data_IF_729238513434
#
_entry.id   IF_729238513434
#
_cell.length_a   1.000
_cell.length_b   1.000
_cell.length_c   1.000
_cell.angle_alpha   90.00
_cell.angle_beta   90.00
_cell.angle_gamma   90.00
#
_symmetry.space_group_name_H-M   'P 1'
#
loop_
_entity.id
_entity.type
_entity.pdbx_description
1 polymer ?
#
# COMPACT_ATOMS: atom_id res chain seq x y z
N UNK A 1 20.50 8.91 23.59
CA UNK A 1 20.15 9.95 22.85
C UNK A 1 18.46 9.77 23.11
N UNK A 2 17.53 11.14 24.03
CA UNK A 2 16.45 11.07 24.34
C UNK A 2 15.68 11.77 23.20
N UNK A 3 14.61 10.18 22.56
CA UNK A 3 13.40 10.91 21.51
C UNK A 3 12.69 11.83 21.77
N UNK A 4 12.34 11.85 23.59
CA UNK A 4 11.24 12.43 24.32
C UNK A 4 11.60 14.17 24.05
N UNK A 5 12.44 14.72 23.63
CA UNK A 5 12.22 16.16 23.30
C UNK A 5 11.25 16.71 22.44
N UNK A 6 10.81 16.05 21.20
CA UNK A 6 10.21 16.23 19.75
C UNK A 6 9.56 15.64 19.54
N UNK A 7 8.30 15.85 18.67
CA UNK A 7 7.03 14.88 18.45
C UNK A 7 7.14 13.85 17.73
N UNK A 8 7.04 12.50 18.16
CA UNK A 8 6.61 11.59 17.52
C UNK A 8 5.43 11.14 17.25
N UNK A 9 4.87 11.06 15.96
CA UNK A 9 3.34 10.43 15.39
C UNK A 9 3.60 9.44 14.85
N UNK A 10 2.26 8.60 14.91
CA UNK A 10 2.24 7.34 14.39
C UNK A 10 0.99 6.87 13.93
N UNK A 11 0.46 5.70 13.48
CA UNK A 11 -0.12 5.43 12.49
C UNK A 11 -0.27 3.99 12.54
N UNK A 12 -1.13 3.47 12.67
CA UNK A 12 -1.31 1.63 12.38
C UNK A 12 -2.87 1.58 11.78
N UNK A 13 -2.99 0.60 10.83
CA UNK A 13 -3.80 0.12 10.68
C UNK A 13 -3.60 -1.20 9.79
N UNK A 14 -4.68 -1.85 10.02
CA UNK A 14 -4.87 -3.71 9.30
C UNK A 14 -6.22 -3.52 8.73
N UNK A 15 -6.10 -3.83 7.59
CA UNK A 15 -7.14 -3.72 6.56
C UNK A 15 -6.91 -5.15 6.13
N UNK A 16 -8.06 -6.01 5.47
CA UNK A 16 -8.72 -6.64 5.13
C UNK A 16 -9.79 -6.77 3.88
N UNK A 17 -9.80 -7.02 2.44
CA UNK A 17 -10.20 -7.31 1.58
C UNK A 17 -10.81 -8.19 0.73
N UNK A 18 -12.00 -9.36 1.06
CA UNK A 18 -12.18 -10.38 0.02
C UNK A 18 -12.03 -10.52 -0.97
N UNK A 19 -11.54 -11.38 -1.44
CA UNK A 19 -11.10 -12.22 -2.85
C UNK A 19 -12.35 -11.84 -3.91
N UNK A 20 -13.83 -11.43 -3.78
CA UNK A 20 -14.26 -10.90 -4.84
C UNK A 20 -14.65 -9.84 -4.26
N UNK A 21 -14.52 -8.53 -3.41
CA UNK A 21 -14.60 -7.41 -3.04
C UNK A 21 -14.11 -6.57 -4.34
N UNK A 22 -14.20 -5.11 -5.26
CA UNK A 22 -14.48 -4.91 -6.46
C UNK A 22 -14.72 -5.66 -7.56
N UNK A 23 -14.62 -6.77 -7.78
CA UNK A 23 -15.10 -7.85 -8.64
C UNK A 23 -16.25 -8.21 -8.71
N UNK A 24 -17.36 -7.61 -10.07
CA UNK A 24 -18.82 -7.90 -10.24
C UNK A 24 -19.11 -8.62 -11.27
N UNK A 25 -20.03 -9.66 -11.15
CA UNK A 25 -20.51 -10.25 -12.45
C UNK A 25 -21.51 -9.06 -13.55
N UNK A 26 -21.75 -9.65 -14.40
CA UNK A 26 -22.64 -8.84 -15.96
C UNK A 26 -22.03 -7.36 -16.45
N UNK A 27 -23.35 -6.93 -16.62
CA UNK A 27 -22.72 -5.68 -16.89
C UNK A 27 -21.82 -4.13 -16.44
N UNK A 28 -22.32 -4.31 -15.24
CA UNK A 28 -21.48 -3.89 -14.26
C UNK A 28 -20.17 -3.79 -14.12
N UNK A 29 -19.43 -2.83 -15.03
CA UNK A 29 -17.99 -2.47 -14.55
C UNK A 29 -17.26 -3.14 -12.89
N UNK A 30 -16.45 -3.88 -12.86
CA UNK A 30 -15.47 -4.18 -11.58
C UNK A 30 -15.38 -2.73 -11.06
N UNK A 31 -15.19 -2.20 -9.90
CA UNK A 31 -14.93 -1.43 -9.12
C UNK A 31 -13.27 -0.73 -9.32
N UNK A 32 -13.06 -0.48 -10.33
CA UNK A 32 -11.54 0.17 -10.45
C UNK A 32 -12.37 1.34 -12.06
N UNK A 33 -11.31 2.24 -12.08
CA UNK A 33 -11.56 3.01 -13.27
C UNK A 33 -10.06 3.15 -13.68
N UNK A 34 -10.00 2.67 -15.12
CA UNK A 34 -8.49 2.94 -15.61
C UNK A 34 -7.69 1.98 -14.98
N UNK A 35 -7.68 0.76 -14.19
CA UNK A 35 -6.77 -0.31 -13.50
C UNK A 35 -6.19 0.16 -12.54
N UNK A 36 -7.25 1.25 -12.09
CA UNK A 36 -6.77 2.10 -10.14
C UNK A 36 -8.31 1.25 -9.64
N UNK A 37 -8.17 0.66 -8.44
CA UNK A 37 -9.25 0.64 -7.35
C UNK A 37 -9.80 1.80 -7.08
N UNK A 38 -11.32 1.36 -7.12
CA UNK A 38 -11.91 2.75 -6.66
C UNK A 38 -12.07 2.99 -4.93
N UNK A 39 -11.56 1.93 -4.49
CA UNK A 39 -11.58 1.66 -3.01
C UNK A 39 -9.75 1.53 -2.31
N UNK A 40 -10.16 0.72 -1.84
CA UNK A 40 -8.55 0.27 -1.44
C UNK A 40 -7.55 0.23 -2.17
N UNK A 41 -6.32 0.80 -2.02
CA UNK A 41 -5.12 1.18 -2.71
C UNK A 41 -4.82 -0.12 -3.84
N UNK A 42 -4.45 -1.53 -2.97
CA UNK A 42 -4.37 -2.33 -3.54
C UNK A 42 -5.39 -3.65 -3.97
N UNK A 43 -6.46 -3.45 -4.37
CA UNK A 43 -7.35 -3.74 -4.56
C UNK A 43 -8.62 -4.86 -3.77
N UNK A 44 -8.26 -5.79 -3.99
CA UNK A 44 -8.96 -7.05 -3.38
C UNK A 44 -8.49 -8.06 -3.47
N UNK A 45 -8.94 -9.08 -2.67
CA UNK A 45 -8.24 -10.04 -2.53
C UNK A 45 -6.51 -10.02 -1.89
N UNK A 46 -6.76 -9.49 -0.44
CA UNK A 46 -5.83 -9.24 0.60
C UNK A 46 -5.83 -9.27 1.97
N UNK A 47 -4.58 -9.10 2.50
CA UNK A 47 -4.54 -7.91 4.22
C UNK A 47 -3.21 -7.57 3.80
N UNK A 48 -3.55 -6.55 5.03
CA UNK A 48 -2.25 -5.28 4.89
C UNK A 48 -2.44 -5.13 6.40
N UNK A 49 -1.18 -5.12 6.91
CA UNK A 49 -0.07 -4.59 7.93
C UNK A 49 -0.09 -2.97 7.62
N UNK A 50 -0.47 -2.07 8.12
CA UNK A 50 0.22 -0.71 7.56
C UNK A 50 0.55 0.04 8.89
N UNK A 51 2.14 0.61 8.96
CA UNK A 51 2.66 1.55 9.80
C UNK A 51 2.70 2.84 9.38
N UNK A 52 3.03 4.14 9.70
CA UNK A 52 3.28 5.02 9.30
C UNK A 52 3.77 5.81 10.68
N UNK A 53 5.20 6.27 10.38
CA UNK A 53 5.59 6.92 11.93
C UNK A 53 6.43 8.26 11.35
N UNK A 54 6.13 9.59 11.83
CA UNK A 54 7.14 10.60 12.00
C UNK A 54 7.41 11.38 13.15
N UNK A 55 8.78 11.38 12.83
CA UNK A 55 9.72 12.20 14.17
C UNK A 55 10.40 13.16 13.85
N UNK A 56 10.10 14.31 14.83
CA UNK A 56 11.13 15.39 14.26
C UNK A 56 12.28 15.05 15.36
N UNK A 57 13.47 15.55 15.09
CA UNK A 57 14.62 15.49 15.83
C UNK A 57 15.47 16.72 16.68
N UNK A 58 14.58 17.57 15.30
CA UNK A 58 14.96 18.88 15.77
C UNK A 58 13.62 19.74 15.05
N UNK A 59 13.45 21.17 15.34
CA UNK A 59 12.81 22.07 14.79
C UNK A 59 12.74 22.41 13.64
N UNK A 60 13.58 21.60 13.02
CA UNK A 60 13.77 21.63 11.25
C UNK A 60 14.27 20.24 10.44
N UNK A 61 14.34 19.38 11.75
CA UNK A 61 14.40 17.62 10.94
C UNK A 61 13.47 16.98 11.29
N UNK A 62 13.03 15.82 9.95
CA UNK A 62 11.84 15.31 10.31
C UNK A 62 12.09 14.29 9.55
N UNK A 63 12.45 12.67 10.33
CA UNK A 63 12.50 11.12 9.58
C UNK A 63 10.62 10.83 9.66
N UNK A 64 10.57 10.62 8.67
CA UNK A 64 9.59 9.61 8.00
C UNK A 64 9.57 8.16 7.59
N UNK A 65 8.57 7.34 8.30
CA UNK A 65 8.91 6.30 7.91
C UNK A 65 7.31 5.46 7.31
N UNK A 66 6.86 5.13 6.37
CA UNK A 66 5.71 4.70 5.79
C UNK A 66 6.13 3.01 5.31
N UNK A 67 5.42 2.01 5.70
CA UNK A 67 5.50 0.75 5.59
C UNK A 67 4.28 0.12 5.69
N UNK A 68 4.09 -1.05 4.85
CA UNK A 68 2.89 -1.79 4.59
C UNK A 68 3.77 -3.55 4.13
N UNK A 69 3.14 -4.09 5.24
CA UNK A 69 3.15 -5.91 4.26
C UNK A 69 2.02 -5.84 4.42
N UNK A 70 1.77 -6.42 2.94
CA UNK A 70 0.80 -6.65 2.28
C UNK A 70 0.73 -8.29 2.15
N UNK A 71 -0.34 -9.23 2.26
CA UNK A 71 -0.58 -10.51 1.91
C UNK A 71 -1.53 -10.44 0.46
N UNK A 72 -0.93 -10.08 -0.94
CA UNK A 72 -1.79 -10.26 -2.18
C UNK A 72 -2.18 -11.70 -2.66
N UNK A 73 -3.50 -12.02 -2.98
CA UNK A 73 -3.98 -13.52 -3.24
C UNK A 73 -4.10 -13.37 -4.86
N UNK A 74 -4.01 -14.76 -5.67
CA UNK A 74 -4.50 -14.34 -6.93
C UNK A 74 -5.44 -13.50 -7.93
N UNK A 75 -6.11 -13.20 -7.16
CA UNK A 75 -7.72 -12.41 -7.66
C UNK A 75 -7.00 -10.82 -7.93
N UNK A 76 -6.48 -10.25 -9.25
CA UNK A 76 -6.63 -8.83 -9.38
C UNK A 76 -7.98 -8.36 -9.83
N UNK A 77 -7.64 -6.70 -10.28
CA UNK A 77 -9.04 -6.25 -10.77
C UNK A 77 -9.09 -6.82 -12.33
N UNK A 78 -8.68 -7.66 -12.77
CA UNK A 78 -8.64 -8.13 -13.54
C UNK A 78 -9.45 -9.46 -13.98
N UNK A 79 -9.50 -9.85 -12.39
CA UNK A 79 -10.41 -11.75 -12.73
C UNK A 79 -11.59 -11.27 -12.99
N UNK A 80 -11.59 -12.28 -13.88
CA UNK A 80 -13.24 -12.67 -14.33
C UNK A 80 -14.15 -13.18 -13.12
N UNK A 81 -15.34 -12.64 -12.87
CA UNK A 81 -15.85 -13.37 -11.30
C UNK A 81 -16.27 -14.42 -12.13
N UNK A 82 -15.79 -15.36 -10.65
CA UNK A 82 -16.37 -16.84 -11.56
C UNK A 82 -16.96 -17.25 -10.07
N UNK A 83 -17.51 -16.28 -9.42
CA UNK A 83 -18.45 -16.70 -7.89
C UNK A 83 -20.31 -17.19 -8.31
N UNK A 84 -20.21 -17.98 -9.37
CA UNK A 84 -21.32 -17.76 -10.09
C UNK A 84 -22.58 -18.83 -9.86
N UNK A 85 -22.47 -19.78 -8.96
CA UNK A 85 -22.78 -21.02 -8.02
C UNK A 85 -23.43 -20.97 -6.84
N UNK A 86 -22.79 -20.40 -5.98
CA UNK A 86 -22.60 -20.70 -4.22
C UNK A 86 -21.83 -19.92 -3.20
N UNK A 87 -22.09 -19.41 -2.23
CA UNK A 87 -21.52 -18.93 -1.43
C UNK A 87 -20.20 -19.74 -0.88
N UNK A 88 -19.56 -20.35 -1.39
CA UNK A 88 -18.07 -21.32 -1.32
C UNK A 88 -17.55 -20.09 -0.85
N UNK A 89 -16.87 -19.98 0.64
CA UNK A 89 -15.91 -18.92 0.84
C UNK A 89 -14.73 -19.57 -0.04
N UNK A 90 -13.56 -18.86 -0.71
CA UNK A 90 -12.18 -18.98 -0.90
C UNK A 90 -12.11 -20.12 -0.18
N UNK A 91 -11.70 -21.76 -0.35
CA UNK A 91 -11.15 -22.59 0.90
C UNK A 91 -9.56 -21.55 1.36
N UNK A 92 -8.39 -20.37 0.66
CA UNK A 92 -7.92 -20.51 1.46
C UNK A 92 -7.96 -18.61 1.01
N UNK A 93 -7.70 -17.71 2.04
CA UNK A 93 -7.69 -16.36 1.99
C UNK A 93 -6.99 -15.61 2.22
N UNK A 94 -6.04 -15.07 1.66
CA UNK A 94 -6.51 -14.72 0.20
C UNK A 94 -5.91 -15.34 -0.36
N UNK A 95 -6.94 -15.49 -1.79
CA UNK A 95 -6.59 -17.02 -2.84
C UNK A 95 -5.25 -16.74 -2.56
N UNK A 96 -5.03 -18.48 -3.14
CA UNK A 96 -3.26 -19.03 -3.63
C UNK A 96 -3.41 -18.94 -5.03
N UNK A 97 -2.16 -18.41 -5.36
CA UNK A 97 -1.09 -18.31 -4.66
C UNK A 97 -0.57 -16.94 -3.81
N UNK A 98 -0.50 -16.66 -2.30
CA UNK A 98 0.13 -15.53 -2.14
C UNK A 98 1.12 -14.97 -1.80
N UNK A 99 0.99 -13.78 -2.67
CA UNK A 99 2.51 -13.00 -2.99
C UNK A 99 2.52 -11.72 -1.68
N UNK A 100 3.64 -12.44 -0.89
CA UNK A 100 3.95 -11.26 0.18
C UNK A 100 4.74 -9.92 -0.42
N UNK A 101 4.23 -8.46 -0.28
CA UNK A 101 4.64 -7.15 -0.49
C UNK A 101 5.46 -6.79 0.64
N UNK A 102 6.79 -6.38 0.75
CA UNK A 102 7.34 -5.48 1.90
C UNK A 102 7.06 -4.08 1.35
N UNK A 103 6.19 -3.10 1.41
CA UNK A 103 6.35 -1.71 0.66
C UNK A 103 6.95 -0.88 1.77
N UNK A 104 7.86 -0.02 1.49
CA UNK A 104 8.78 0.97 2.49
C UNK A 104 8.84 1.82 1.48
N UNK A 105 8.16 3.45 2.56
CA UNK A 105 9.03 4.69 2.18
C UNK A 105 9.94 5.15 3.42
N UNK A 106 10.56 5.83 3.70
CA UNK A 106 11.55 6.42 4.45
C UNK A 106 11.98 6.96 3.95
N UNK A 107 12.03 8.96 4.71
CA UNK A 107 12.93 9.77 4.33
C UNK A 107 13.44 11.04 5.43
N UNK A 108 13.99 11.95 4.93
CA UNK A 108 14.52 12.79 6.04
C UNK A 108 14.46 14.58 4.87
N UNK A 109 13.57 15.19 6.49
CA UNK A 109 13.48 16.32 6.02
C UNK A 109 13.40 17.65 6.57
N UNK A 110 14.39 18.07 5.51
CA UNK A 110 14.87 19.81 6.33
C UNK A 110 13.91 20.96 6.27
N UNK A 111 13.72 21.81 6.96
CA UNK A 111 12.60 22.79 7.18
C UNK A 111 13.51 24.06 7.38
N UNK A 112 13.83 24.44 6.64
CA UNK A 112 14.40 26.23 6.80
C UNK A 112 13.19 27.44 5.79
N UNK A 113 13.66 28.53 6.22
CA UNK A 113 12.74 29.50 5.40
C UNK A 113 12.86 30.06 3.85
N UNK A 114 13.04 29.18 3.12
CA UNK A 114 13.15 28.42 1.57
C UNK A 114 11.86 27.70 1.38
N UNK A 115 11.64 26.77 2.32
CA UNK A 115 10.56 25.43 2.36
C UNK A 115 11.30 24.26 2.88
N UNK A 116 10.67 23.04 2.66
CA UNK A 116 11.29 21.78 2.68
C UNK A 116 12.04 21.09 1.43
N UNK A 117 13.11 20.53 2.07
CA UNK A 117 13.89 19.52 1.53
C UNK A 117 14.10 18.30 2.09
N UNK A 118 13.68 17.16 1.10
CA UNK A 118 13.54 16.04 1.09
C UNK A 118 14.62 14.90 0.40
N UNK A 119 14.99 14.35 1.18
CA UNK A 119 15.57 13.09 0.64
C UNK A 119 14.97 11.81 1.17
N UNK A 120 14.68 10.63 0.24
CA UNK A 120 14.24 9.66 0.82
C UNK A 120 14.46 8.32 -0.09
N UNK A 121 14.36 7.29 0.71
CA UNK A 121 14.56 5.94 -0.48
C UNK A 121 12.54 4.99 -0.20
N UNK A 122 12.26 4.70 -1.45
CA UNK A 122 10.90 4.02 -1.48
C UNK A 122 10.87 2.75 -2.38
N UNK A 123 10.33 1.75 -1.77
CA UNK A 123 10.00 0.25 -2.36
C UNK A 123 8.50 0.31 -3.15
N UNK A 124 7.77 1.78 -2.42
CA UNK A 124 6.36 1.58 -3.16
C UNK A 124 6.00 1.41 -4.72
N UNK A 125 5.32 0.40 -5.40
CA UNK A 125 5.02 0.68 -6.87
C UNK A 125 3.93 1.70 -6.77
N UNK A 126 3.74 1.92 -7.91
CA UNK A 126 2.46 2.88 -8.32
C UNK A 126 1.46 1.54 -8.36
N UNK A 127 0.46 1.64 -7.30
CA UNK A 127 -0.37 1.20 -6.58
C UNK A 127 -1.08 0.10 -7.77
N UNK A 128 -1.34 0.36 -9.01
CA UNK A 128 -1.91 -0.40 -9.61
C UNK A 128 -1.80 -1.34 -10.07
N UNK A 129 -0.06 -1.42 -10.50
CA UNK A 129 0.63 -2.64 -10.30
C UNK A 129 0.43 -3.93 -9.71
N UNK A 130 -0.18 -3.87 -8.29
CA UNK A 130 -0.05 -4.61 -7.73
C UNK A 130 -1.85 -5.24 -7.87
N UNK A 131 -2.71 -3.66 -7.64
CA UNK A 131 -4.48 -4.03 -7.32
C UNK A 131 -4.59 -4.93 -8.94
N UNK A 132 -3.89 -4.50 -10.42
CA UNK A 132 -4.93 -4.87 -11.67
C UNK A 132 -3.84 -5.68 -12.32
N UNK A 133 -2.40 -5.91 -12.07
CA UNK A 133 -1.16 -6.96 -12.39
C UNK A 133 -1.09 -8.05 -11.60
N UNK A 134 -1.66 -7.82 -10.20
CA UNK A 134 -1.38 -8.51 -9.55
C UNK A 134 0.48 -8.93 -8.80
N UNK A 135 1.20 -8.24 -9.54
CA UNK A 135 2.75 -8.10 -9.33
C UNK A 135 3.32 -9.38 -8.81
N UNK A 136 4.09 -9.91 -9.71
CA UNK A 136 5.21 -11.34 -9.26
C UNK A 136 6.03 -11.43 -8.76
N UNK A 137 6.98 -10.32 -8.44
CA UNK A 137 8.23 -9.55 -7.58
C UNK A 137 8.27 -8.50 -6.98
N UNK A 138 9.16 -8.33 -6.16
CA UNK A 138 9.62 -7.64 -5.52
C UNK A 138 10.12 -6.24 -6.33
N UNK A 139 9.12 -4.51 -6.14
CA UNK A 139 9.87 -3.63 -6.79
C UNK A 139 11.18 -3.44 -6.72
N UNK A 140 11.98 -2.93 -7.47
CA UNK A 140 13.20 -2.31 -7.11
C UNK A 140 13.19 -0.97 -6.30
N UNK A 141 13.20 -0.69 -5.20
CA UNK A 141 13.34 0.63 -4.76
C UNK A 141 14.33 2.05 -5.12
N UNK A 142 13.89 3.12 -5.21
CA UNK A 142 14.78 4.29 -6.16
C UNK A 142 14.59 5.29 -4.52
N UNK A 143 15.92 6.09 -4.94
CA UNK A 143 15.87 7.46 -4.11
C UNK A 143 15.71 8.25 -5.13
N UNK A 144 14.59 8.81 -3.85
CA UNK A 144 13.90 10.20 -4.91
C UNK A 144 14.43 11.55 -3.66
N UNK A 145 14.35 12.73 -4.48
CA UNK A 145 14.28 14.09 -3.83
C UNK A 145 13.44 14.94 -4.16
N UNK A 146 12.93 15.62 -2.97
CA UNK A 146 11.67 16.57 -3.10
C UNK A 146 11.81 17.73 -2.72
N UNK A 147 10.90 18.87 -3.27
CA UNK A 147 11.33 20.25 -2.76
C UNK A 147 9.77 20.76 -2.73
N UNK A 148 9.37 21.39 -1.32
CA UNK A 148 8.35 22.02 -1.28
C UNK A 148 7.85 23.03 -0.69
#
# INVERSE_FOLDING_TARGET
MSIAKYPVTWEVDFTTLNTWTNIHPGQSPSWYNRGHALGYLYGSDLWSDHIQVNAWLTKQILLNLDYTWLGKGSNTLQAKYDNWFFSIPSESFPSEPVINHHLITTSVSLWNSLGMFEIGYSTIPFANKIAYEGMNSSTEGGIYFRYQ
#
